data_IF_202564547143
#
_entry.id   IF_202564547143
#
_cell.length_a   1.000
_cell.length_b   1.000
_cell.length_c   1.000
_cell.angle_alpha   90.00
_cell.angle_beta   90.00
_cell.angle_gamma   90.00
#
_symmetry.space_group_name_H-M   'P 1'
#
loop_
_entity.id
_entity.type
_entity.pdbx_description
1 polymer ?
#
# COMPACT_ATOMS: atom_id res chain seq x y z
N UNK A 1 29.18 8.82 -17.11
CA UNK A 1 29.53 8.07 -16.02
C UNK A 1 30.29 8.29 -14.78
N UNK A 2 29.42 8.42 -13.84
CA UNK A 2 30.73 9.00 -12.15
C UNK A 2 31.78 8.48 -12.31
N UNK A 3 32.95 8.97 -12.21
CA UNK A 3 34.49 8.38 -11.75
C UNK A 3 34.41 8.33 -10.52
N UNK A 4 35.31 7.23 -10.20
CA UNK A 4 35.80 7.58 -8.58
C UNK A 4 37.52 7.39 -8.59
N UNK A 5 38.25 7.58 -7.67
CA UNK A 5 39.62 7.34 -7.97
C UNK A 5 39.95 5.55 -7.43
N UNK A 6 40.57 5.13 -6.88
CA UNK A 6 41.21 4.41 -6.40
C UNK A 6 40.50 4.26 -4.89
N UNK A 7 40.14 3.61 -4.40
CA UNK A 7 39.75 3.16 -2.77
C UNK A 7 40.97 3.12 -2.06
N UNK A 8 41.51 4.19 -1.62
CA UNK A 8 42.55 4.88 -0.31
C UNK A 8 42.38 4.42 0.91
N UNK A 9 43.01 3.03 1.54
CA UNK A 9 42.68 2.67 2.90
C UNK A 9 43.07 3.45 3.83
N UNK A 10 42.34 4.11 4.98
CA UNK A 10 43.21 4.74 5.69
C UNK A 10 43.80 4.46 6.60
N UNK A 11 45.01 5.36 7.57
CA UNK A 11 45.83 4.78 8.30
C UNK A 11 45.00 3.73 9.57
N UNK A 12 44.08 4.41 10.24
CA UNK A 12 43.35 3.78 10.89
C UNK A 12 42.60 2.54 9.98
N UNK A 13 42.17 2.42 9.10
CA UNK A 13 41.59 1.18 8.17
C UNK A 13 43.21 0.06 8.17
N UNK A 14 44.24 0.58 7.62
CA UNK A 14 45.38 -0.34 7.84
C UNK A 14 45.62 -0.72 8.89
N UNK A 15 45.65 0.05 10.74
CA UNK A 15 46.05 -0.63 11.58
C UNK A 15 44.87 -1.53 11.82
N UNK A 16 43.78 -1.41 11.82
CA UNK A 16 42.57 -2.83 11.73
C UNK A 16 42.93 -3.84 11.03
N UNK A 17 43.58 -3.61 9.74
CA UNK A 17 44.03 -4.70 9.09
C UNK A 17 44.79 -5.68 9.94
N UNK A 18 45.74 -4.95 10.22
CA UNK A 18 46.86 -5.33 11.07
C UNK A 18 46.31 -6.36 12.36
N UNK A 19 45.35 -5.80 12.86
CA UNK A 19 45.27 -6.45 13.89
C UNK A 19 44.54 -7.89 13.47
N UNK A 20 43.41 -7.80 12.36
CA UNK A 20 42.67 -9.24 12.18
C UNK A 20 44.00 -10.01 11.31
N UNK A 21 45.36 -9.76 10.79
CA UNK A 21 45.92 -10.74 10.39
C UNK A 21 46.80 -11.02 11.69
N UNK A 22 46.70 -10.72 12.86
CA UNK A 22 47.77 -10.43 13.91
C UNK A 22 46.52 -12.08 14.90
N UNK A 23 45.34 -12.02 14.61
CA UNK A 23 44.17 -13.20 14.38
C UNK A 23 42.80 -12.28 15.79
N UNK A 24 43.14 -11.11 15.76
CA UNK A 24 42.00 -10.37 16.74
C UNK A 24 40.72 -10.22 15.73
N UNK A 25 40.03 -11.02 15.17
CA UNK A 25 38.72 -11.49 14.71
C UNK A 25 38.43 -10.72 13.27
N UNK A 26 37.09 -10.58 12.93
CA UNK A 26 36.89 -10.21 11.43
C UNK A 26 36.12 -8.46 11.39
N UNK A 27 37.15 -8.24 10.38
CA UNK A 27 36.42 -6.67 9.92
C UNK A 27 35.21 -6.54 9.55
N UNK A 28 34.20 -6.16 10.48
CA UNK A 28 32.93 -5.75 10.51
C UNK A 28 32.46 -4.47 9.81
N UNK A 29 32.13 -4.71 8.38
CA UNK A 29 31.85 -3.23 8.16
C UNK A 29 30.33 -2.85 8.05
N UNK A 30 30.38 -1.66 8.15
CA UNK A 30 28.79 -1.22 8.86
C UNK A 30 28.15 0.15 8.21
N UNK A 31 28.44 0.58 7.38
CA UNK A 31 27.84 1.89 6.64
C UNK A 31 29.40 2.82 5.87
N UNK A 32 28.29 3.12 4.66
CA UNK A 32 28.81 3.80 3.98
C UNK A 32 28.03 5.45 3.75
N UNK A 33 29.18 6.55 3.75
CA UNK A 33 28.52 7.97 3.62
C UNK A 33 28.70 8.58 2.67
N UNK A 34 28.11 9.34 2.24
CA UNK A 34 28.77 9.88 1.22
C UNK A 34 28.64 11.78 1.52
N UNK A 35 29.61 12.79 1.02
CA UNK A 35 30.33 13.79 1.19
C UNK A 35 30.20 14.50 0.06
N UNK A 36 29.93 15.91 0.18
CA UNK A 36 29.96 17.18 -0.98
C UNK A 36 31.31 17.89 -0.77
N UNK A 37 32.03 17.41 0.44
CA UNK A 37 33.43 17.60 0.31
C UNK A 37 34.40 16.98 -0.82
N UNK A 38 35.36 17.46 -1.89
CA UNK A 38 36.23 17.05 -2.38
C UNK A 38 37.43 17.20 -1.38
N UNK A 39 38.75 16.07 -1.28
CA UNK A 39 39.47 15.94 -0.53
C UNK A 39 40.72 15.88 -1.55
N UNK A 40 41.86 16.01 -1.40
CA UNK A 40 43.20 16.06 -2.57
C UNK A 40 43.71 14.31 -2.03
N UNK A 41 43.98 13.27 -3.15
CA UNK A 41 44.40 11.66 -2.95
C UNK A 41 45.59 11.75 -1.66
N UNK A 42 46.33 12.93 -1.74
CA UNK A 42 47.61 12.81 -0.79
C UNK A 42 46.86 12.96 0.62
N UNK A 43 45.73 13.32 0.93
CA UNK A 43 45.29 13.00 2.40
C UNK A 43 44.54 12.73 2.53
N UNK A 44 44.09 11.21 2.01
CA UNK A 44 43.13 10.31 1.99
C UNK A 44 43.61 9.41 3.38
N UNK A 45 44.39 8.95 3.00
CA UNK A 45 45.48 8.35 3.99
C UNK A 45 44.94 8.66 5.69
N UNK A 46 45.37 10.04 5.85
CA UNK A 46 45.37 10.54 6.83
C UNK A 46 43.85 11.16 7.26
N UNK A 47 42.87 10.71 6.72
CA UNK A 47 41.21 10.94 7.28
C UNK A 47 40.86 9.89 8.28
N UNK A 48 40.46 10.53 9.59
CA UNK A 48 40.04 9.74 10.37
C UNK A 48 38.60 10.49 10.35
N UNK A 49 37.68 10.98 9.74
CA UNK A 49 36.26 11.25 9.76
C UNK A 49 35.67 11.79 8.00
N UNK A 50 34.91 12.26 7.58
CA UNK A 50 34.38 13.31 6.79
C UNK A 50 33.91 14.21 7.01
N UNK A 51 33.86 15.33 6.46
CA UNK A 51 33.36 16.18 6.34
C UNK A 51 32.33 16.82 5.50
N UNK A 52 30.76 17.27 5.98
CA UNK A 52 30.67 18.05 4.92
C UNK A 52 29.08 16.53 4.41
N UNK A 53 29.28 15.51 5.57
CA UNK A 53 28.29 14.32 5.19
C UNK A 53 27.46 15.00 4.86
N UNK A 54 26.27 14.21 3.43
CA UNK A 54 25.12 14.11 3.50
C UNK A 54 24.03 13.17 3.34
N UNK A 55 24.46 11.50 3.54
CA UNK A 55 23.88 10.53 3.40
C UNK A 55 24.93 9.57 3.46
N UNK A 56 24.26 9.01 4.63
CA UNK A 56 24.97 7.58 5.29
C UNK A 56 23.78 6.56 4.65
N UNK A 57 24.35 5.29 4.47
CA UNK A 57 23.63 4.44 4.44
C UNK A 57 24.65 3.15 4.63
N UNK A 58 23.62 2.35 6.00
CA UNK A 58 23.94 0.78 5.75
C UNK A 58 24.44 0.07 5.11
N UNK A 59 25.66 -0.94 4.75
CA UNK A 59 25.81 -1.98 4.08
C UNK A 59 24.69 -2.70 3.96
N UNK A 60 24.06 -2.77 2.90
CA UNK A 60 23.04 -3.64 2.08
C UNK A 60 23.72 -5.25 2.07
N UNK A 61 24.73 -5.34 1.40
CA UNK A 61 25.46 -6.68 1.10
C UNK A 61 27.00 -6.72 1.27
N UNK A 62 27.61 -7.75 1.59
CA UNK A 62 29.56 -7.63 2.03
C UNK A 62 29.46 -9.21 0.71
N UNK A 63 30.33 -9.03 -0.33
CA UNK A 63 30.13 -10.69 -0.72
C UNK A 63 32.31 -10.72 -1.60
N UNK A 64 32.63 -11.59 -0.97
CA UNK A 64 34.29 -12.26 -1.22
C UNK A 64 34.25 -12.14 -2.60
N UNK A 65 34.98 -11.62 -3.27
CA UNK A 65 35.10 -11.86 -4.80
C UNK A 65 35.93 -12.51 -4.71
N UNK A 66 37.03 -12.71 -4.20
CA UNK A 66 38.18 -13.65 -4.73
C UNK A 66 38.69 -13.89 -3.06
N UNK A 67 40.06 -14.45 -2.58
CA UNK A 67 40.94 -14.82 -1.95
C UNK A 67 41.49 -13.62 -1.19
N UNK A 68 41.72 -12.56 -1.92
CA UNK A 68 42.13 -11.18 -1.30
C UNK A 68 41.45 -10.25 -1.35
N UNK A 69 40.23 -9.67 -1.79
CA UNK A 69 38.89 -8.74 -2.03
C UNK A 69 37.67 -9.19 -1.94
N UNK A 70 37.24 -8.04 -0.96
CA UNK A 70 35.68 -8.22 -0.55
C UNK A 70 35.10 -6.87 -1.49
N UNK A 71 33.54 -6.79 -2.11
CA UNK A 71 33.21 -6.27 -2.27
C UNK A 71 31.76 -5.64 -1.09
N UNK A 72 31.69 -4.40 -1.07
CA UNK A 72 30.80 -3.55 -0.08
C UNK A 72 29.80 -2.90 -1.00
N UNK A 73 28.48 -3.20 -0.68
CA UNK A 73 27.35 -2.68 -1.65
C UNK A 73 26.75 -1.58 -0.63
N UNK A 74 25.78 -0.50 -0.89
CA UNK A 74 25.28 0.52 -0.59
C UNK A 74 24.06 1.02 -1.42
N UNK A 75 23.35 1.14 -0.85
CA UNK A 75 22.36 2.07 -1.70
C UNK A 75 21.71 3.53 -1.13
N UNK A 76 21.64 4.10 -2.05
CA UNK A 76 21.28 5.87 -1.75
C UNK A 76 20.22 6.14 -2.64
N UNK A 77 18.90 6.78 -1.89
CA UNK A 77 18.01 7.25 -2.49
C UNK A 77 17.84 8.79 -2.03
N UNK A 78 17.29 9.57 -2.98
CA UNK A 78 17.01 10.90 -2.59
C UNK A 78 15.67 11.54 -1.90
N UNK A 79 14.89 10.16 -1.41
CA UNK A 79 13.49 10.34 -0.47
C UNK A 79 13.62 11.43 0.63
N UNK A 80 14.56 11.85 1.34
CA UNK A 80 15.30 12.57 2.25
C UNK A 80 15.25 13.54 2.11
N UNK A 81 15.84 13.91 0.54
CA UNK A 81 16.73 15.30 0.12
C UNK A 81 15.53 16.23 -0.07
N UNK A 82 16.02 17.55 1.08
CA UNK A 82 15.25 18.64 0.18
C UNK A 82 16.24 19.95 -0.09
N UNK A 83 17.43 19.39 -0.57
CA UNK A 83 18.53 20.12 -1.18
C UNK A 83 19.19 18.85 -2.40
N UNK A 84 19.67 19.24 -3.61
CA UNK A 84 20.42 18.31 -4.15
C UNK A 84 21.63 18.56 -3.88
N UNK A 85 22.77 17.10 -4.01
CA UNK A 85 24.36 17.91 -3.71
C UNK A 85 25.29 17.02 -5.11
N UNK A 86 26.38 17.15 -5.08
CA UNK A 86 26.98 16.00 -5.39
C UNK A 86 28.30 15.58 -4.67
N UNK A 87 28.26 14.30 -4.89
CA UNK A 87 28.52 13.48 -4.06
C UNK A 87 30.17 13.62 -4.44
N UNK A 88 31.18 14.11 -3.79
CA UNK A 88 32.52 14.14 -4.03
C UNK A 88 33.52 13.16 -3.31
N UNK A 89 33.08 12.44 -2.14
CA UNK A 89 33.88 11.53 -1.67
C UNK A 89 32.77 10.94 -0.89
N UNK A 90 33.11 9.77 -1.01
CA UNK A 90 32.52 8.19 -0.06
C UNK A 90 33.64 7.72 0.86
N UNK A 91 33.22 7.40 1.99
CA UNK A 91 34.12 6.74 3.15
C UNK A 91 33.30 5.53 3.53
N UNK A 92 34.14 4.65 4.07
CA UNK A 92 33.32 3.55 3.78
C UNK A 92 34.13 3.37 5.65
N UNK A 93 33.11 2.69 6.06
CA UNK A 93 33.34 2.69 7.93
C UNK A 93 33.31 1.43 8.22
N UNK A 94 34.32 0.95 9.20
CA UNK A 94 33.98 -0.68 9.91
C UNK A 94 34.18 -0.32 11.39
N UNK A 95 34.18 -1.77 12.35
CA UNK A 95 33.95 -1.78 13.39
C UNK A 95 35.47 -2.06 13.81
N UNK A 96 36.37 -1.37 14.82
CA UNK A 96 37.71 -1.39 15.50
C UNK A 96 37.34 -1.77 16.76
N UNK A 97 37.85 -3.01 17.23
CA UNK A 97 37.67 -3.36 18.74
C UNK A 97 37.89 -2.61 19.91
N UNK A 98 39.53 -1.92 19.69
CA UNK A 98 39.67 -0.67 20.80
C UNK A 98 39.11 0.54 20.23
N UNK A 99 38.88 1.18 19.20
CA UNK A 99 38.48 2.01 19.12
C UNK A 99 36.85 2.45 18.71
N UNK A 100 35.88 1.64 18.51
CA UNK A 100 34.62 1.73 18.11
C UNK A 100 34.52 1.63 16.36
N UNK A 101 33.55 2.89 15.68
CA UNK A 101 33.51 3.04 14.26
C UNK A 101 34.55 3.86 13.61
N UNK A 102 35.26 3.41 12.78
CA UNK A 102 36.39 3.80 12.17
C UNK A 102 36.25 4.42 10.94
N UNK A 103 36.98 5.33 10.26
CA UNK A 103 36.66 5.91 8.92
C UNK A 103 37.68 4.59 8.38
N UNK A 104 37.22 3.81 7.72
CA UNK A 104 38.19 2.32 6.84
C UNK A 104 39.06 2.82 5.75
N UNK A 105 38.19 3.42 5.11
CA UNK A 105 38.57 3.49 3.70
C UNK A 105 37.75 4.99 3.23
N UNK A 106 38.65 5.61 1.85
CA UNK A 106 37.78 6.80 1.39
C UNK A 106 38.40 6.61 -0.09
N UNK A 107 37.29 7.07 -0.93
CA UNK A 107 37.09 7.52 -2.51
C UNK A 107 36.68 8.66 -2.66
N UNK A 108 37.56 9.14 -3.84
CA UNK A 108 36.56 10.78 -4.24
C UNK A 108 36.88 10.53 -5.96
N UNK A 109 35.73 11.21 -5.68
CA UNK A 109 34.67 11.38 -7.47
C UNK A 109 35.72 12.63 -8.19
N UNK A 110 35.65 12.16 -9.35
CA UNK A 110 36.87 12.18 -10.55
C UNK A 110 36.08 13.07 -11.56
N UNK A 111 35.33 13.13 -11.99
CA UNK A 111 34.52 13.59 -13.22
C UNK A 111 33.70 14.22 -13.07
N UNK A 112 33.32 15.10 -11.80
CA UNK A 112 32.58 16.14 -11.48
C UNK A 112 30.88 15.92 -11.93
N UNK A 113 30.56 14.41 -12.54
CA UNK A 113 29.14 14.20 -12.17
C UNK A 113 28.43 14.05 -11.75
N UNK A 114 28.75 13.51 -10.36
CA UNK A 114 27.62 12.49 -9.67
C UNK A 114 26.92 13.67 -8.65
N UNK A 115 25.99 13.40 -9.62
CA UNK A 115 24.84 14.57 -8.94
C UNK A 115 23.50 13.56 -8.40
N UNK A 116 23.60 13.88 -6.89
CA UNK A 116 22.07 13.45 -6.30
C UNK A 116 20.74 14.94 -6.37
N UNK A 117 19.84 14.67 -7.28
CA UNK A 117 19.15 15.62 -7.26
C UNK A 117 17.94 15.30 -5.74
N UNK A 118 17.58 16.90 -5.16
CA UNK A 118 16.47 16.89 -4.48
C UNK A 118 15.39 15.79 -4.51
N UNK A 119 14.33 15.72 -3.80
CA UNK A 119 13.28 14.63 -3.78
C UNK A 119 12.20 15.58 -4.46
N UNK A 120 11.67 15.52 -5.17
CA UNK A 120 10.41 16.76 -6.04
C UNK A 120 8.99 15.94 -5.53
N UNK A 121 8.75 14.80 -4.65
CA UNK A 121 7.83 14.35 -4.28
C UNK A 121 6.97 13.25 -5.45
N UNK A 122 7.57 13.10 -6.20
CA UNK A 122 6.90 12.31 -7.48
C UNK A 122 8.14 10.88 -7.89
N UNK A 123 9.71 11.72 -8.22
CA UNK A 123 10.70 11.14 -8.66
C UNK A 123 11.72 10.48 -7.73
N UNK A 124 12.28 9.43 -7.24
CA UNK A 124 12.96 8.88 -6.91
C UNK A 124 14.32 8.52 -7.43
N UNK A 125 15.12 9.45 -7.51
CA UNK A 125 16.63 8.78 -7.72
C UNK A 125 17.51 8.65 -6.77
N UNK A 126 18.67 7.22 -7.03
CA UNK A 126 19.45 6.83 -6.38
C UNK A 126 20.60 6.46 -7.23
N UNK A 127 21.31 6.13 -5.81
CA UNK A 127 22.50 5.66 -6.45
C UNK A 127 23.11 4.16 -5.70
N UNK A 128 23.74 3.35 -6.60
CA UNK A 128 24.12 1.83 -5.94
C UNK A 128 25.20 2.22 -6.23
N UNK A 129 26.35 2.05 -4.39
CA UNK A 129 27.68 1.98 -4.81
C UNK A 129 28.41 0.58 -4.75
N UNK A 130 28.84 0.07 -4.96
CA UNK A 130 29.65 -1.03 -4.89
C UNK A 130 31.63 -0.69 -4.87
N UNK A 131 31.77 -0.98 -3.45
CA UNK A 131 33.25 -0.44 -3.25
C UNK A 131 34.33 -2.16 -3.00
N UNK A 132 35.43 -1.99 -4.14
CA UNK A 132 35.80 -3.60 -3.45
C UNK A 132 37.30 -3.22 -2.74
N UNK A 133 37.04 -3.43 -1.70
CA UNK A 133 38.42 -3.61 -0.88
C UNK A 133 39.77 -4.53 -0.65
N UNK A 134 40.57 -4.61 -0.45
CA UNK A 134 42.01 -5.90 -0.23
C UNK A 134 42.17 -6.28 1.26
N UNK A 135 42.33 -7.10 1.14
CA UNK A 135 43.10 -7.50 2.72
C UNK A 135 44.29 -8.46 2.27
N UNK A 136 45.21 -7.21 1.42
CA UNK A 136 46.42 -7.32 1.06
C UNK A 136 47.07 -6.93 -0.12
N UNK A 137 48.36 -7.07 -0.72
CA UNK A 137 48.87 -6.45 -1.67
C UNK A 137 48.70 -6.26 -3.28
N UNK A 138 47.00 -6.10 -3.30
CA UNK A 138 46.31 -5.94 -4.48
C UNK A 138 46.42 -4.35 -5.52
N UNK A 139 46.81 -4.26 -6.54
CA UNK A 139 47.37 -3.42 -7.21
C UNK A 139 45.94 -2.47 -8.05
N UNK A 140 44.72 -3.03 -8.12
CA UNK A 140 43.68 -2.44 -8.55
C UNK A 140 42.54 -2.74 -7.44
N UNK A 141 41.40 -1.45 -7.45
CA UNK A 141 40.26 -1.61 -6.89
C UNK A 141 39.65 -0.57 -7.71
N UNK A 142 38.84 -1.00 -9.25
CA UNK A 142 37.60 -0.58 -9.75
C UNK A 142 36.57 -0.35 -8.91
N UNK A 143 36.16 1.06 -8.71
CA UNK A 143 34.85 1.35 -8.31
C UNK A 143 33.70 1.94 -9.44
N UNK A 144 32.20 0.41 -9.84
CA UNK A 144 31.61 1.00 -10.26
C UNK A 144 30.30 1.79 -9.62
N UNK A 145 30.16 3.11 -9.84
CA UNK A 145 28.96 3.81 -9.65
C UNK A 145 28.04 3.59 -10.68
N UNK A 146 26.92 2.69 -10.25
CA UNK A 146 25.92 2.39 -11.73
C UNK A 146 24.36 2.79 -11.03
N UNK A 147 24.28 4.27 -11.40
CA UNK A 147 23.04 5.16 -11.21
C UNK A 147 21.60 4.45 -11.32
N UNK A 148 21.64 3.59 -12.65
CA UNK A 148 20.89 2.84 -13.08
C UNK A 148 20.60 1.43 -12.32
N UNK A 149 20.80 1.43 -11.19
CA UNK A 149 20.74 -0.16 -10.98
C UNK A 149 20.08 -0.44 -9.52
N UNK A 150 19.82 0.99 -8.82
CA UNK A 150 18.88 0.65 -8.09
C UNK A 150 16.89 0.32 -8.52
N UNK A 151 16.81 -0.53 -8.44
CA UNK A 151 15.51 -0.99 -8.39
C UNK A 151 14.23 -0.41 -7.32
N UNK A 152 13.47 0.67 -8.81
CA UNK A 152 13.05 1.47 -7.68
C UNK A 152 11.56 1.42 -7.12
N UNK A 153 11.23 1.76 -6.41
CA UNK A 153 9.74 1.44 -5.86
C UNK A 153 9.15 0.65 -6.77
N UNK A 154 9.03 1.43 -7.87
CA UNK A 154 8.62 1.40 -9.81
C UNK A 154 8.65 -0.17 -9.74
N UNK A 155 9.86 -0.14 -10.07
CA UNK A 155 10.50 -1.87 -10.54
C UNK A 155 9.62 -3.31 -9.59
N UNK A 156 9.77 -2.23 -8.11
CA UNK A 156 9.15 -3.83 -7.00
C UNK A 156 8.00 -4.12 -7.72
N UNK A 157 7.22 -2.57 -7.44
CA UNK A 157 5.87 -2.65 -7.77
C UNK A 157 5.45 -3.48 -9.48
N UNK A 158 6.12 -3.16 -10.07
CA UNK A 158 6.02 -3.86 -11.56
C UNK A 158 5.85 -5.58 -11.11
N UNK A 159 7.23 -5.93 -10.69
CA UNK A 159 7.74 -7.26 -10.70
C UNK A 159 6.48 -7.44 -9.73
N UNK A 160 5.88 -7.23 -8.65
CA UNK A 160 4.44 -7.61 -7.76
C UNK A 160 3.27 -7.86 -8.45
N UNK A 161 3.42 -7.05 -9.66
CA UNK A 161 2.06 -7.21 -10.73
C UNK A 161 2.11 -7.85 -11.57
N UNK A 162 3.45 -8.61 -11.83
CA UNK A 162 3.85 -9.54 -12.78
C UNK A 162 3.38 -10.86 -12.31
N UNK A 163 3.82 -11.17 -11.00
CA UNK A 163 3.51 -12.09 -9.83
C UNK A 163 2.20 -12.39 -10.12
N UNK A 164 1.79 -11.15 -9.39
CA UNK A 164 -0.22 -11.21 -9.16
C UNK A 164 -0.81 -11.55 -10.35
N UNK A 165 -0.31 -11.71 -11.81
CA UNK A 165 -0.84 -11.58 -13.07
C UNK A 165 -0.76 -13.07 -13.03
N UNK A 166 0.78 -13.97 -13.09
CA UNK A 166 0.92 -15.11 -13.29
C UNK A 166 0.29 -16.07 -12.25
N UNK A 167 0.20 -15.56 -10.73
CA UNK A 167 -1.11 -16.21 -9.85
C UNK A 167 -2.18 -16.32 -10.24
N UNK A 168 -3.03 -15.42 -11.11
CA UNK A 168 -4.17 -14.77 -11.52
C UNK A 168 -4.42 -16.32 -12.49
N UNK A 169 -3.40 -16.82 -13.38
CA UNK A 169 -3.57 -18.08 -14.48
C UNK A 169 -3.18 -19.19 -14.10
N UNK A 170 -1.87 -19.68 -12.39
CA UNK A 170 -2.23 -20.77 -12.06
C UNK A 170 -2.95 -20.98 -10.61
N UNK A 171 -2.91 -19.83 -9.98
CA UNK A 171 -4.08 -19.95 -9.04
C UNK A 171 -3.00 -19.15 -7.61
N UNK A 172 -3.67 -18.34 -6.62
CA UNK A 172 -3.68 -17.86 -6.12
C UNK A 172 -3.24 -19.23 -4.41
N UNK A 173 -2.36 -18.92 -3.73
CA UNK A 173 -2.55 -20.01 -2.22
C UNK A 173 -2.55 -18.96 -1.29
N UNK A 174 -2.82 -17.96 -1.30
CA UNK A 174 -3.10 -16.52 -0.05
C UNK A 174 -4.69 -17.38 0.79
N UNK A 175 -4.92 -17.51 1.62
CA UNK A 175 -6.03 -17.03 2.44
C UNK A 175 -6.92 -16.64 2.52
N UNK A 176 -6.77 -15.14 2.17
CA UNK A 176 -7.65 -14.26 2.15
C UNK A 176 -7.99 -13.52 0.44
N UNK A 177 -7.39 -14.39 -0.40
CA UNK A 177 -8.38 -13.86 -1.73
C UNK A 177 -9.12 -15.09 -2.01
N UNK A 178 -10.37 -14.95 -2.02
CA UNK A 178 -11.51 -15.65 -2.69
C UNK A 178 -11.55 -15.68 -4.37
N UNK A 179 -11.59 -16.99 -4.95
CA UNK A 179 -12.26 -16.55 -6.36
C UNK A 179 -13.25 -17.49 -7.37
N UNK A 180 -13.39 -16.64 -7.83
CA UNK A 180 -14.57 -17.58 -9.14
C UNK A 180 -14.10 -17.82 -10.49
N UNK A 181 -14.32 -19.16 -10.81
CA UNK A 181 -13.89 -18.81 -12.54
C UNK A 181 -15.60 -19.44 -12.85
N UNK A 182 -16.33 -18.20 -14.10
CA UNK A 182 -17.52 -18.19 -14.54
C UNK A 182 -16.90 -18.57 -16.07
N UNK A 183 -17.43 -19.83 -16.70
CA UNK A 183 -17.40 -20.02 -18.08
C UNK A 183 -18.69 -20.37 -18.32
N UNK A 184 -19.14 -19.26 -19.47
CA UNK A 184 -20.29 -18.83 -19.91
C UNK A 184 -20.65 -20.01 -20.98
N UNK A 185 -19.54 -20.38 -21.41
CA UNK A 185 -19.61 -21.66 -22.64
C UNK A 185 -20.35 -22.45 -21.81
N UNK A 186 -19.63 -23.41 -20.92
CA UNK A 186 -20.15 -24.99 -20.01
C UNK A 186 -21.22 -24.85 -19.03
N UNK A 187 -21.52 -23.16 -19.32
CA UNK A 187 -22.31 -22.87 -17.87
C UNK A 187 -22.26 -23.71 -16.70
N UNK A 188 -20.28 -23.18 -16.41
CA UNK A 188 -19.85 -23.49 -14.83
C UNK A 188 -19.33 -22.62 -14.53
N UNK A 189 -19.65 -22.73 -13.14
CA UNK A 189 -18.34 -21.87 -11.43
C UNK A 189 -17.72 -22.75 -11.25
N UNK A 190 -16.72 -22.39 -10.83
CA UNK A 190 -15.43 -23.00 -10.05
C UNK A 190 -14.98 -22.18 -9.27
N UNK A 191 -15.45 -22.36 -7.59
CA UNK A 191 -13.86 -21.67 -6.85
C UNK A 191 -12.85 -21.69 -6.55
N UNK A 192 -12.53 -20.96 -6.77
CA UNK A 192 -10.84 -20.77 -6.81
C UNK A 192 -10.20 -20.30 -5.47
N UNK A 193 -8.40 -20.19 -5.49
CA UNK A 193 -8.24 -19.88 -3.95
C UNK A 193 -8.71 -20.07 -2.88
N UNK A 194 -8.81 -19.18 -1.74
CA UNK A 194 -9.39 -19.92 -0.31
C UNK A 194 -10.73 -20.11 -0.13
N UNK A 195 -11.82 -19.78 -1.55
CA UNK A 195 -13.16 -19.99 -1.38
C UNK A 195 -13.23 -21.39 -2.29
N UNK A 196 -12.22 -22.47 -2.27
CA UNK A 196 -12.03 -23.88 -2.86
C UNK A 196 -12.88 -24.72 -1.65
N UNK A 197 -11.91 -24.47 -0.16
CA UNK A 197 -12.24 -25.65 1.06
C UNK A 197 -13.51 -24.82 2.13
N UNK A 198 -14.11 -23.67 1.45
CA UNK A 198 -15.16 -22.92 2.44
C UNK A 198 -16.21 -23.73 2.27
N UNK A 199 -16.97 -23.85 3.12
CA UNK A 199 -18.73 -24.51 3.19
C UNK A 199 -19.15 -23.26 2.72
N UNK A 200 -19.93 -23.46 1.27
CA UNK A 200 -21.41 -22.81 1.37
C UNK A 200 -21.75 -21.56 2.34
N UNK A 201 -22.22 -20.40 2.17
CA UNK A 201 -23.11 -19.64 3.55
C UNK A 201 -21.74 -19.50 4.68
N UNK A 202 -22.23 -20.06 5.36
CA UNK A 202 -21.15 -20.27 7.23
C UNK A 202 -19.72 -19.97 6.96
N UNK A 203 -19.39 -20.77 6.14
CA UNK A 203 -17.86 -20.50 5.39
C UNK A 203 -17.33 -19.11 5.05
N UNK A 204 -17.97 -18.26 4.87
CA UNK A 204 -17.73 -16.55 4.33
C UNK A 204 -18.44 -15.77 5.55
N UNK A 205 -18.55 -16.23 6.73
CA UNK A 205 -19.38 -15.10 7.16
C UNK A 205 -18.24 -14.36 8.35
N UNK A 206 -17.00 -14.95 8.50
CA UNK A 206 -15.83 -14.45 9.37
C UNK A 206 -15.11 -13.54 8.52
N UNK A 207 -15.42 -13.63 6.63
CA UNK A 207 -14.78 -12.67 6.02
C UNK A 207 -15.77 -11.36 5.82
N UNK A 208 -14.81 -10.48 6.02
CA UNK A 208 -15.27 -8.87 6.62
C UNK A 208 -16.23 -8.47 5.13
N UNK A 209 -15.70 -8.82 4.10
CA UNK A 209 -16.36 -8.16 2.47
C UNK A 209 -17.11 -9.13 2.73
N UNK A 210 -17.75 -10.37 3.39
CA UNK A 210 -18.72 -11.55 3.02
C UNK A 210 -19.67 -11.74 4.04
N UNK A 211 -19.29 -11.96 5.37
CA UNK A 211 -20.14 -12.05 6.40
C UNK A 211 -20.04 -11.04 7.57
N UNK A 212 -18.85 -9.81 6.90
CA UNK A 212 -19.11 -8.71 7.53
C UNK A 212 -19.94 -7.70 7.14
N UNK A 213 -21.32 -8.03 6.41
CA UNK A 213 -22.25 -7.35 5.68
C UNK A 213 -23.05 -7.28 7.13
N UNK A 214 -23.93 -5.83 7.50
CA UNK A 214 -24.91 -5.89 8.19
C UNK A 214 -25.67 -4.81 7.75
N UNK A 215 -27.25 -5.70 7.75
CA UNK A 215 -28.48 -5.24 7.67
C UNK A 215 -28.34 -3.87 9.18
N UNK A 216 -28.36 -2.77 8.57
CA UNK A 216 -28.89 -1.31 9.80
C UNK A 216 -29.74 -0.83 9.19
N UNK A 217 -30.28 0.44 10.22
CA UNK A 217 -30.80 1.71 9.72
C UNK A 217 -30.10 2.93 9.86
N UNK A 218 -29.95 3.66 8.40
CA UNK A 218 -29.14 4.56 8.23
C UNK A 218 -30.20 6.01 7.92
N UNK A 219 -29.48 6.92 8.62
CA UNK A 219 -30.33 8.33 8.69
C UNK A 219 -30.01 8.99 7.28
N UNK A 220 -30.93 9.98 6.86
CA UNK A 220 -30.17 10.64 5.54
C UNK A 220 -28.60 11.25 5.60
N UNK A 221 -28.24 11.26 6.82
CA UNK A 221 -27.17 12.81 6.70
C UNK A 221 -25.83 11.06 6.82
N UNK A 222 -26.15 10.00 6.37
CA UNK A 222 -25.42 8.62 6.88
C UNK A 222 -24.96 7.79 8.04
N UNK A 223 -25.61 8.11 8.94
CA UNK A 223 -25.23 7.89 10.05
C UNK A 223 -26.03 6.40 10.28
N UNK A 224 -25.59 5.52 11.14
CA UNK A 224 -26.01 4.35 11.64
C UNK A 224 -26.86 4.33 12.72
N UNK A 225 -27.95 4.29 12.58
CA UNK A 225 -28.59 4.55 13.63
C UNK A 225 -29.24 3.44 14.77
N UNK A 226 -29.09 2.27 14.22
CA UNK A 226 -29.64 0.86 14.26
C UNK A 226 -28.94 -0.33 13.74
N UNK A 227 -28.34 -1.30 14.06
CA UNK A 227 -28.21 -2.94 13.53
C UNK A 227 -29.63 -3.28 13.49
N UNK A 228 -29.43 -4.57 12.49
CA UNK A 228 -30.42 -5.58 12.72
C UNK A 228 -30.27 -6.56 13.87
N UNK A 229 -30.87 -6.74 14.86
CA UNK A 229 -31.44 -7.27 15.76
C UNK A 229 -31.14 -6.65 17.23
N UNK A 230 -31.00 -4.97 17.34
CA UNK A 230 -30.87 -4.33 17.65
C UNK A 230 -32.87 -3.40 18.62
N UNK A 231 -32.91 -3.37 19.69
CA UNK A 231 -33.80 -3.11 20.12
C UNK A 231 -34.01 -1.43 19.09
N UNK A 232 -35.13 -1.01 18.63
CA UNK A 232 -35.39 0.18 17.79
C UNK A 232 -35.09 -0.02 16.81
N UNK A 233 -34.59 -1.34 16.05
CA UNK A 233 -34.13 -1.47 14.46
C UNK A 233 -36.04 -1.83 13.77
N UNK A 234 -35.86 -1.33 12.42
CA UNK A 234 -36.92 -1.12 11.95
C UNK A 234 -36.59 -1.49 10.20
N UNK A 235 -37.96 -1.94 10.01
CA UNK A 235 -37.97 -2.53 8.39
C UNK A 235 -38.51 -1.19 7.80
N UNK A 236 -39.59 -0.29 8.49
CA UNK A 236 -40.58 0.52 7.98
C UNK A 236 -40.04 2.14 7.85
N UNK A 237 -38.90 2.39 7.86
CA UNK A 237 -38.42 3.78 7.92
C UNK A 237 -38.21 4.63 8.98
N UNK A 238 -38.67 3.98 9.91
CA UNK A 238 -38.76 4.76 11.28
C UNK A 238 -38.47 4.27 12.80
N UNK A 239 -37.59 4.46 13.09
CA UNK A 239 -36.85 3.97 14.47
C UNK A 239 -37.91 3.33 15.50
N UNK A 240 -38.02 2.17 16.07
CA UNK A 240 -39.27 2.31 16.98
C UNK A 240 -38.84 2.14 18.42
N UNK A 241 -37.77 2.77 18.46
CA UNK A 241 -37.49 3.27 19.88
C UNK A 241 -36.19 3.75 19.86
N UNK A 242 -36.04 4.97 21.15
CA UNK A 242 -34.72 5.93 20.80
C UNK A 242 -33.32 4.92 20.83
N UNK A 243 -32.21 5.22 20.57
CA UNK A 243 -31.09 4.51 20.58
C UNK A 243 -30.21 5.63 20.75
N UNK A 244 -29.23 5.25 21.67
CA UNK A 244 -27.96 6.39 21.84
C UNK A 244 -27.10 5.33 21.79
N UNK A 245 -25.80 5.75 20.64
CA UNK A 245 -24.91 5.16 20.11
C UNK A 245 -23.07 5.73 21.28
N UNK A 246 -23.55 6.25 21.96
CA UNK A 246 -22.30 6.97 22.81
C UNK A 246 -21.66 5.49 23.23
N UNK A 247 -20.49 5.43 23.84
CA UNK A 247 -19.78 4.47 24.76
C UNK A 247 -20.51 4.44 25.69
N UNK A 248 -20.65 3.45 26.95
CA UNK A 248 -21.87 3.32 28.07
C UNK A 248 -20.44 4.87 29.35
N UNK A 249 -19.59 4.97 29.07
CA UNK A 249 -18.67 5.09 29.64
C UNK A 249 -18.22 6.76 29.70
N UNK A 250 -18.76 7.51 28.82
CA UNK A 250 -18.43 8.88 27.70
C UNK A 250 -18.91 9.94 29.25
N UNK A 251 -18.41 10.93 29.33
CA UNK A 251 -18.65 12.16 30.12
C UNK A 251 -19.56 13.30 29.45
N UNK A 252 -18.99 13.44 28.36
CA UNK A 252 -19.66 14.40 27.53
C UNK A 252 -20.51 13.29 26.31
N UNK A 253 -21.74 13.33 26.50
CA UNK A 253 -22.43 12.39 25.20
C UNK A 253 -22.40 13.23 24.04
N UNK A 254 -22.14 12.61 22.99
CA UNK A 254 -22.23 13.84 21.28
C UNK A 254 -23.51 12.97 21.00
N UNK A 255 -24.44 14.74 21.17
CA UNK A 255 -25.93 14.71 20.98
C UNK A 255 -26.31 13.91 18.94
N UNK A 256 -25.26 13.74 18.28
CA UNK A 256 -25.07 13.65 17.20
C UNK A 256 -25.85 11.69 16.91
N UNK A 257 -24.77 11.14 18.04
CA UNK A 257 -25.48 9.34 18.36
C UNK A 257 -26.34 9.55 18.64
N UNK A 258 -27.34 10.38 19.35
CA UNK A 258 -28.35 10.04 20.00
C UNK A 258 -30.08 10.02 18.80
N UNK A 259 -30.76 9.33 18.19
CA UNK A 259 -31.42 9.04 18.00
C UNK A 259 -32.85 8.93 18.39
N UNK A 260 -33.81 10.21 18.51
CA UNK A 260 -35.24 9.47 19.08
C UNK A 260 -35.99 8.81 18.80
N UNK A 261 -36.95 8.52 19.01
CA UNK A 261 -38.29 6.98 18.31
C UNK A 261 -38.57 7.72 17.39
N UNK A 262 -39.16 7.09 16.20
CA UNK A 262 -39.75 7.83 15.07
C UNK A 262 -38.58 8.22 14.15
N UNK A 263 -37.39 8.50 14.32
CA UNK A 263 -36.38 9.31 13.51
C UNK A 263 -36.85 8.38 12.10
N UNK A 264 -36.62 8.92 11.30
CA UNK A 264 -36.37 8.94 9.80
C UNK A 264 -34.89 7.91 9.49
N UNK A 265 -35.52 6.52 9.20
CA UNK A 265 -33.89 5.89 8.73
C UNK A 265 -34.15 5.36 7.38
N UNK A 266 -33.60 5.05 6.46
CA UNK A 266 -33.32 4.12 5.78
C UNK A 266 -32.64 2.33 6.12
N UNK A 267 -33.79 1.57 5.32
CA UNK A 267 -32.91 0.23 5.93
C UNK A 267 -31.73 -0.20 4.65
N UNK A 268 -30.84 -0.17 4.97
CA UNK A 268 -29.47 -0.28 4.19
C UNK A 268 -28.84 -1.82 4.78
N UNK A 269 -27.91 -1.94 4.13
CA UNK A 269 -26.83 -3.44 4.29
C UNK A 269 -24.94 -2.48 4.56
N UNK A 270 -25.05 -2.33 5.30
CA UNK A 270 -23.61 -1.78 5.32
C UNK A 270 -22.99 -3.20 4.75
N UNK A 271 -21.67 -2.82 3.81
CA UNK A 271 -20.61 -3.34 2.82
C UNK A 271 -19.41 -2.69 3.03
N UNK A 272 -18.57 -3.51 3.83
CA UNK A 272 -17.05 -3.52 4.10
C UNK A 272 -16.52 -3.05 2.93
N UNK A 273 -15.22 -2.65 2.48
CA UNK A 273 -14.58 -2.68 1.45
C UNK A 273 -13.85 -3.41 1.39
N UNK A 274 -13.77 -3.89 -0.30
CA UNK A 274 -12.85 -4.84 -0.70
C UNK A 274 -12.30 -4.49 -2.07
N UNK A 275 -11.33 -5.03 -2.56
CA UNK A 275 -10.25 -5.58 -3.50
C UNK A 275 -10.43 -6.61 -4.62
N UNK A 276 -10.28 -6.30 -5.61
CA UNK A 276 -11.04 -6.86 -6.72
C UNK A 276 -9.75 -7.21 -7.96
N UNK A 277 -10.14 -8.29 -8.24
CA UNK A 277 -9.20 -8.55 -9.67
C UNK A 277 -9.77 -9.44 -10.86
N UNK A 278 -10.18 -9.05 -12.30
CA UNK A 278 -10.81 -9.49 -13.18
C UNK A 278 -9.50 -10.41 -13.82
N UNK A 279 -9.57 -11.48 -14.43
CA UNK A 279 -9.01 -12.05 -15.70
C UNK A 279 -9.45 -12.69 -16.79
N UNK A 280 -10.36 -11.92 -17.53
CA UNK A 280 -10.47 -12.70 -18.98
C UNK A 280 -9.43 -13.48 -19.25
N UNK A 281 -9.94 -15.10 -19.30
CA UNK A 281 -9.75 -16.54 -20.10
C UNK A 281 -9.91 -16.40 -21.29
N UNK A 282 -11.23 -15.86 -21.97
CA UNK A 282 -11.71 -16.53 -23.14
C UNK A 282 -12.53 -15.29 -23.74
N UNK A 283 -11.89 -14.87 -24.42
CA UNK A 283 -12.52 -13.26 -25.16
C UNK A 283 -12.79 -13.37 -26.48
N UNK A 284 -13.63 -13.66 -26.88
CA UNK A 284 -14.68 -13.64 -28.53
C UNK A 284 -14.86 -12.79 -29.09
N UNK A 285 -13.83 -11.98 -30.09
CA UNK A 285 -14.32 -10.96 -30.72
C UNK A 285 -15.77 -10.77 -31.94
N UNK A 286 -16.93 -10.08 -31.60
CA UNK A 286 -18.43 -9.89 -32.50
C UNK A 286 -18.39 -9.07 -33.52
N UNK A 287 -19.04 -9.01 -34.15
CA UNK A 287 -19.60 -7.59 -34.97
C UNK A 287 -20.08 -6.30 -33.99
N UNK A 288 -20.41 -6.54 -32.59
CA UNK A 288 -21.25 -5.88 -31.52
C UNK A 288 -20.01 -5.81 -30.78
N UNK A 289 -18.57 -6.08 -30.83
CA UNK A 289 -17.57 -5.54 -29.73
C UNK A 289 -17.34 -7.05 -29.12
N UNK A 290 -16.58 -7.02 -27.85
CA UNK A 290 -15.75 -8.39 -27.28
C UNK A 290 -16.61 -8.72 -26.25
N UNK A 291 -16.83 -10.18 -26.63
CA UNK A 291 -17.58 -10.55 -25.22
C UNK A 291 -16.72 -11.70 -24.57
N UNK A 292 -16.42 -11.44 -23.26
CA UNK A 292 -15.49 -12.51 -22.35
C UNK A 292 -16.62 -13.92 -22.24
N UNK A 293 -16.01 -14.93 -22.64
CA UNK A 293 -16.69 -16.01 -22.43
C UNK A 293 -16.38 -16.87 -21.49
N UNK A 294 -15.58 -16.86 -20.59
CA UNK A 294 -14.84 -16.97 -19.51
C UNK A 294 -14.34 -16.45 -18.99
N UNK A 295 -13.85 -15.95 -17.73
CA UNK A 295 -13.42 -14.96 -16.65
C UNK A 295 -13.14 -15.57 -15.36
N UNK A 296 -12.15 -15.34 -14.07
CA UNK A 296 -11.85 -15.67 -13.52
C UNK A 296 -11.83 -14.23 -12.56
N UNK A 297 -13.03 -13.80 -11.60
CA UNK A 297 -13.14 -12.50 -10.46
C UNK A 297 -12.40 -13.61 -9.24
N UNK A 298 -11.49 -12.46 -8.83
CA UNK A 298 -11.10 -12.37 -7.38
C UNK A 298 -10.94 -11.61 -6.53
N UNK A 299 -11.52 -11.64 -5.29
CA UNK A 299 -11.81 -10.63 -4.05
C UNK A 299 -11.07 -10.86 -3.23
N UNK A 300 -10.53 -9.94 -2.34
CA UNK A 300 -9.56 -10.18 -1.31
C UNK A 300 -10.15 -8.53 -0.46
N UNK A 301 -10.55 -8.39 1.20
CA UNK A 301 -10.68 -7.60 1.94
C UNK A 301 -9.66 -6.97 2.39
N UNK A 302 -8.33 -7.11 1.90
CA UNK A 302 -7.36 -6.65 2.32
C UNK A 302 -6.81 -5.93 0.58
N UNK A 303 -6.05 -5.11 0.90
CA UNK A 303 -4.81 -4.97 -0.10
C UNK A 303 -3.72 -5.82 -1.07
N UNK A 304 -3.53 -6.40 -2.02
CA UNK A 304 -2.96 -7.18 -2.66
C UNK A 304 -2.57 -6.60 -4.20
N UNK A 305 -1.16 -7.06 -4.28
CA UNK A 305 -0.95 -6.59 -5.66
C UNK A 305 -1.38 -6.76 -6.72
N UNK A 306 -1.59 -5.91 -7.40
CA UNK A 306 -2.45 -6.77 -8.85
C UNK A 306 -4.29 -6.30 -8.64
N UNK A 307 -4.70 -6.18 -7.66
CA UNK A 307 -5.86 -5.79 -7.10
C UNK A 307 -5.94 -4.59 -7.14
N UNK A 308 -7.55 -3.84 -7.23
CA UNK A 308 -8.49 -2.37 -7.06
C UNK A 308 -9.11 -2.13 -6.25
N UNK A 309 -8.99 -1.26 -5.36
CA UNK A 309 -10.32 -0.81 -4.62
C UNK A 309 -11.29 -0.89 -5.51
N UNK A 310 -12.53 -1.30 -5.13
CA UNK A 310 -13.96 -1.54 -6.01
C UNK A 310 -14.57 0.06 -6.21
N UNK A 311 -14.22 0.62 -6.81
CA UNK A 311 -14.69 1.57 -7.19
C UNK A 311 -15.64 2.20 -6.62
N UNK A 312 -16.80 1.22 -5.90
CA UNK A 312 -17.97 2.16 -5.10
C UNK A 312 -17.10 2.56 -3.92
N UNK A 313 -16.02 2.43 -3.18
CA UNK A 313 -16.20 2.94 -2.16
C UNK A 313 -14.23 3.84 -2.11
N UNK A 314 -14.49 4.65 -3.62
CA UNK A 314 -14.03 6.02 -3.91
C UNK A 314 -15.19 6.96 -3.96
N UNK A 315 -15.00 8.06 -3.25
CA UNK A 315 -16.04 9.02 -2.83
C UNK A 315 -14.93 10.58 -3.45
N UNK A 316 -15.28 11.39 -4.34
CA UNK A 316 -14.47 12.75 -4.08
C UNK A 316 -12.93 12.62 -3.91
N UNK A 317 -12.58 11.50 -4.72
CA UNK A 317 -10.92 11.30 -4.82
C UNK A 317 -10.38 10.57 -2.92
N UNK A 318 -11.71 10.24 -1.88
CA UNK A 318 -11.47 9.66 -0.72
C UNK A 318 -11.65 8.16 -0.86
N UNK A 319 -10.93 7.51 -0.50
CA UNK A 319 -11.28 6.04 0.10
C UNK A 319 -12.34 6.03 1.10
N UNK A 320 -13.59 4.90 1.13
CA UNK A 320 -14.29 4.58 2.10
C UNK A 320 -14.44 3.63 2.69
N UNK A 321 -14.17 3.48 3.80
CA UNK A 321 -14.14 1.79 4.57
C UNK A 321 -15.24 0.95 4.53
N UNK A 322 -16.01 1.89 3.91
CA UNK A 322 -17.62 0.90 3.93
C UNK A 322 -18.81 2.00 3.18
N UNK A 323 -19.52 1.31 2.52
CA UNK A 323 -21.00 2.03 2.03
C UNK A 323 -21.66 0.98 2.17
N UNK A 324 -23.01 2.19 1.91
CA UNK A 324 -24.32 1.51 1.82
C UNK A 324 -25.10 1.05 0.60
N UNK A 325 -25.59 -0.13 1.10
CA UNK A 325 -26.84 -0.70 -0.32
C UNK A 325 -27.93 -0.73 0.30
N UNK A 326 -28.77 -0.63 -0.26
CA UNK A 326 -30.31 -0.51 -0.06
C UNK A 326 -30.80 -1.62 0.03
N UNK A 327 -31.59 -2.16 0.86
CA UNK A 327 -31.61 -3.78 1.39
C UNK A 327 -32.93 -3.84 0.92
N UNK A 328 -33.73 -3.34 0.56
CA UNK A 328 -35.15 -3.09 -0.40
C UNK A 328 -34.90 -2.68 -1.81
N UNK A 329 -35.95 -2.75 -2.90
CA UNK A 329 -36.03 -2.02 -3.50
C UNK A 329 -36.21 -0.55 -3.57
N UNK A 330 -36.08 0.63 -4.32
CA UNK A 330 -36.16 2.13 -3.88
C UNK A 330 -37.54 2.20 -3.83
N UNK A 331 -38.10 2.79 -3.14
CA UNK A 331 -39.23 3.70 -2.97
C UNK A 331 -39.33 5.19 -3.03
N UNK A 332 -39.73 6.22 -3.20
CA UNK A 332 -40.25 7.72 -2.99
C UNK A 332 -40.39 7.53 -1.51
N UNK A 333 -40.04 8.71 -0.68
CA UNK A 333 -40.91 9.32 0.41
C UNK A 333 -40.95 10.76 -0.30
N UNK A 334 -42.62 11.13 0.05
CA UNK A 334 -43.29 12.35 -0.19
C UNK A 334 -43.14 12.82 1.10
N UNK A 335 -42.19 14.57 0.95
CA UNK A 335 -42.39 14.99 2.20
C UNK A 335 -43.26 16.13 2.61
N UNK A 336 -44.20 16.42 1.28
CA UNK A 336 -45.31 16.89 1.61
C UNK A 336 -46.60 16.07 1.84
N UNK A 337 -46.52 14.90 1.49
CA UNK A 337 -47.98 14.51 1.71
C UNK A 337 -48.29 13.86 3.26
N UNK A 338 -49.35 14.30 3.75
CA UNK A 338 -50.45 14.56 5.15
C UNK A 338 -49.21 15.12 6.12
N UNK A 339 -49.62 14.94 7.35
CA UNK A 339 -48.67 15.67 8.00
C UNK A 339 -47.11 15.18 8.69
N UNK A 340 -45.90 15.98 8.01
CA UNK A 340 -44.78 14.57 8.25
C UNK A 340 -44.62 14.23 7.09
N UNK A 341 -44.78 14.32 5.89
CA UNK A 341 -45.06 13.28 5.11
C UNK A 341 -45.16 11.56 5.03
N UNK A 342 -44.81 11.10 4.04
CA UNK A 342 -45.48 9.42 3.73
C UNK A 342 -44.63 9.04 2.74
N UNK A 343 -44.52 7.80 2.68
CA UNK A 343 -43.89 6.80 1.63
C UNK A 343 -44.77 6.41 0.99
N UNK A 344 -44.41 6.75 -0.46
CA UNK A 344 -44.84 5.84 -1.98
C UNK A 344 -44.95 4.37 -2.21
N UNK A 345 -45.77 3.71 -1.68
CA UNK A 345 -45.73 2.31 -1.57
C UNK A 345 -45.89 1.73 -2.74
N UNK A 346 -46.72 2.15 -3.39
CA UNK A 346 -47.37 1.16 -4.92
C UNK A 346 -47.23 2.43 -5.87
N UNK A 347 -47.77 1.37 -7.09
CA UNK A 347 -47.76 2.26 -8.42
C UNK A 347 -49.27 3.24 -8.45
N UNK A 348 -50.57 2.46 -7.25
CA UNK A 348 -51.12 3.72 -7.60
C UNK A 348 -51.41 4.75 -6.75
N UNK A 349 -50.41 4.99 -5.57
CA UNK A 349 -49.71 6.03 -5.16
C UNK A 349 -49.46 7.19 -5.75
N UNK A 350 -48.23 6.30 -6.62
CA UNK A 350 -47.32 7.27 -8.03
C UNK A 350 -48.61 8.13 -8.97
N UNK A 351 -49.40 7.40 -9.13
CA UNK A 351 -50.53 8.15 -9.68
C UNK A 351 -51.24 9.10 -9.30
N UNK A 352 -51.11 9.55 -7.87
CA UNK A 352 -51.80 10.51 -7.31
C UNK A 352 -50.57 11.94 -6.79
N UNK A 353 -49.46 11.38 -7.36
CA UNK A 353 -48.04 12.23 -7.23
C UNK A 353 -48.36 13.49 -7.85
N UNK A 354 -48.73 14.02 -7.42
CA UNK A 354 -49.09 15.71 -8.68
C UNK A 354 -48.11 16.65 -8.60
N UNK A 355 -47.12 16.63 -7.54
CA UNK A 355 -46.28 17.86 -7.63
C UNK A 355 -44.76 17.54 -8.00
N UNK A 356 -44.26 18.71 -8.90
CA UNK A 356 -42.57 18.30 -8.94
C UNK A 356 -42.01 18.15 -7.82
N UNK A 357 -41.20 17.39 -8.03
CA UNK A 357 -40.02 16.93 -6.90
C UNK A 357 -40.05 18.01 -5.65
N UNK A 358 -40.83 17.80 -4.87
CA UNK A 358 -40.22 19.08 -3.47
C UNK A 358 -39.19 19.04 -3.08
N UNK A 359 -39.13 20.21 -1.71
CA UNK A 359 -37.85 20.17 -1.34
C UNK A 359 -38.30 18.88 -0.05
N UNK A 360 -37.49 17.96 0.06
CA UNK A 360 -37.45 16.89 0.90
C UNK A 360 -37.76 15.89 0.28
N UNK A 361 -38.49 15.71 -0.89
CA UNK A 361 -38.27 14.19 -1.51
C UNK A 361 -37.34 13.34 -2.05
N UNK A 362 -37.28 12.51 -1.58
CA UNK A 362 -36.10 11.75 -1.53
C UNK A 362 -36.79 9.88 -2.33
N UNK A 363 -35.88 9.30 -2.83
CA UNK A 363 -35.30 8.10 -2.28
C UNK A 363 -34.94 7.24 -1.36
N UNK A 364 -35.88 6.21 -1.28
CA UNK A 364 -35.73 5.15 0.28
C UNK A 364 -35.93 3.95 -0.14
N UNK A 365 -35.19 3.08 1.09
CA UNK A 365 -35.03 1.66 1.26
C UNK A 365 -35.94 1.16 2.46
N UNK A 366 -36.95 0.60 2.17
CA UNK A 366 -38.21 0.03 2.93
C UNK A 366 -38.62 -0.95 2.49
N UNK A 367 -39.06 -2.17 3.82
CA UNK A 367 -39.78 -3.12 3.55
C UNK A 367 -41.35 -2.88 2.90
N UNK A 368 -41.84 -3.63 1.96
CA UNK A 368 -43.11 -3.57 1.27
C UNK A 368 -43.43 -2.37 0.80
N UNK A 369 -42.64 -1.74 -0.07
CA UNK A 369 -42.70 -1.28 -0.62
C UNK A 369 -42.82 -2.03 -2.64
N UNK A 370 -43.45 -1.52 -3.23
CA UNK A 370 -43.57 -2.37 -4.91
C UNK A 370 -43.44 -1.76 -6.07
#
# INVERSE_FOLDING_TARGET
MAEFSKLVITNKGQALIAKMIAGEGNIDFTKISTSSTQYQLTQLEALTALTGVKQTSLISKVTRTNDVAIKVEAAFTNTDLTAGYYMRTLGLYAVDPDEGEILYAVTIETSGNCYMPPYNGVTVSGAYVQLVTTVGNADSVSLEVDQAAVATIGDIQELQKQISDLQAFVGYTDDDIFGVEVDFVNKKFTRLAAAVNRTPGEGFDDIPCFGGRKRCNVTDDGRVAAYYGEAGFSTTGKLTQAIDRNPEDVEEPDTSLQFASGTIVQTMVEQPKFYYKVVPLLVENTAKGQITRKVRYYVSPVAKAGFKLHPAFISNGRQLEKIYLAAFEGCLWDASAGTGGAYILDDAQVASFTSAVGTGDKLSSIANAK
#
